data_IF_962382588505
#
_entry.id   IF_962382588505
#
_cell.length_a   1.000
_cell.length_b   1.000
_cell.length_c   1.000
_cell.angle_alpha   90.00
_cell.angle_beta   90.00
_cell.angle_gamma   90.00
#
_symmetry.space_group_name_H-M   'P 1'
#
loop_
_entity.id
_entity.type
_entity.pdbx_description
1 polymer ?
#
# COMPACT_ATOMS: atom_id res chain seq x y z
N UNK A 1 -15.21 5.63 -7.67
CA UNK A 1 -14.30 6.30 -7.34
C UNK A 1 -15.11 7.33 -6.84
N UNK A 2 -15.67 8.54 -7.01
CA UNK A 2 -16.48 9.44 -6.25
C UNK A 2 -16.90 9.23 -4.88
N UNK A 3 -17.56 8.26 -4.73
CA UNK A 3 -18.09 8.17 -3.54
C UNK A 3 -16.98 7.24 -2.07
N UNK A 4 -16.13 6.72 -2.47
CA UNK A 4 -14.97 6.59 -2.11
C UNK A 4 -14.16 7.76 -1.38
N UNK A 5 -13.52 8.83 -2.44
CA UNK A 5 -12.84 9.69 -1.81
C UNK A 5 -13.63 10.35 -1.29
N UNK A 6 -15.07 10.46 -1.38
CA UNK A 6 -15.96 11.53 0.05
C UNK A 6 -15.83 10.67 1.30
N UNK A 7 -16.06 8.92 1.51
CA UNK A 7 -15.94 8.43 2.92
C UNK A 7 -14.57 8.13 3.09
N UNK A 8 -13.89 7.70 2.48
CA UNK A 8 -12.45 6.90 2.99
C UNK A 8 -11.27 7.67 3.18
N UNK A 9 -11.54 8.84 2.12
CA UNK A 9 -10.41 9.95 2.82
C UNK A 9 -10.95 11.20 3.19
N UNK A 10 -11.73 11.01 3.85
CA UNK A 10 -12.70 12.07 4.98
C UNK A 10 -12.58 13.62 3.95
N UNK A 11 -12.01 13.56 2.49
CA UNK A 11 -12.69 14.74 1.95
C UNK A 11 -13.96 15.76 2.28
N UNK A 12 -15.11 15.01 2.51
CA UNK A 12 -16.32 15.43 3.19
C UNK A 12 -16.20 16.20 4.42
N UNK A 13 -15.14 16.06 5.05
CA UNK A 13 -14.80 16.98 6.35
C UNK A 13 -13.81 17.64 5.80
N UNK A 14 -13.75 19.18 5.58
CA UNK A 14 -12.97 19.98 5.52
C UNK A 14 -12.42 20.68 6.40
N UNK A 15 -11.79 19.74 7.70
CA UNK A 15 -11.17 20.29 8.62
C UNK A 15 -9.93 20.95 8.22
N UNK A 16 -9.92 22.25 7.24
CA UNK A 16 -9.01 22.66 6.51
C UNK A 16 -8.81 24.08 7.06
N UNK A 17 -7.95 24.74 7.78
CA UNK A 17 -8.23 25.88 8.61
C UNK A 17 -7.35 26.86 7.42
N UNK A 18 -6.38 26.30 6.57
CA UNK A 18 -5.88 27.42 5.49
C UNK A 18 -5.99 26.13 3.97
N UNK A 19 -5.76 27.43 3.33
CA UNK A 19 -6.17 26.86 1.68
C UNK A 19 -5.03 25.78 1.71
N UNK A 20 -3.55 25.90 1.88
CA UNK A 20 -2.26 25.12 2.23
C UNK A 20 -2.84 23.93 2.66
N UNK A 21 -3.62 23.47 3.25
CA UNK A 21 -4.18 22.23 3.78
C UNK A 21 -4.86 21.88 3.01
N UNK A 22 -6.08 22.35 2.28
CA UNK A 22 -7.02 22.11 1.58
C UNK A 22 -6.53 21.85 0.58
N UNK A 23 -5.44 22.32 -0.17
CA UNK A 23 -4.67 22.07 -1.52
C UNK A 23 -3.98 20.59 -1.31
N UNK A 24 -3.27 20.49 -0.36
CA UNK A 24 -2.57 19.37 -0.10
C UNK A 24 -3.45 17.95 0.54
N UNK A 25 -4.47 18.15 1.04
CA UNK A 25 -5.21 17.13 0.93
C UNK A 25 -6.04 17.12 -0.53
N UNK A 26 -6.51 18.23 -1.33
CA UNK A 26 -6.87 17.79 -2.74
C UNK A 26 -5.69 16.60 -3.50
N UNK A 27 -4.60 17.27 -3.12
CA UNK A 27 -3.62 16.52 -3.94
C UNK A 27 -3.30 14.84 -3.27
N UNK A 28 -3.03 14.47 -2.31
CA UNK A 28 -2.93 13.69 -1.23
C UNK A 28 -4.10 12.21 -1.86
N UNK A 29 -5.25 12.96 -2.20
CA UNK A 29 -7.03 12.54 -2.15
C UNK A 29 -6.42 11.57 -3.49
N UNK A 30 -5.62 13.14 -4.77
CA UNK A 30 -5.70 12.55 -6.00
C UNK A 30 -4.19 11.36 -5.93
N UNK A 31 -3.53 11.36 -5.78
CA UNK A 31 -2.28 10.09 -5.46
C UNK A 31 -3.04 9.09 -5.14
N UNK A 32 -3.82 8.89 -4.12
CA UNK A 32 -4.35 7.91 -3.28
C UNK A 32 -5.46 6.97 -4.14
N UNK A 33 -6.07 7.98 -4.93
CA UNK A 33 -7.04 7.46 -5.69
C UNK A 33 -6.57 6.84 -6.74
N UNK A 34 -5.03 7.38 -7.60
CA UNK A 34 -4.54 6.53 -8.56
C UNK A 34 -4.29 5.12 -8.58
N UNK A 35 -3.37 4.76 -6.44
CA UNK A 35 -2.75 3.66 -6.25
C UNK A 35 -3.91 2.82 -5.64
N UNK A 36 -5.38 3.42 -5.27
CA UNK A 36 -5.95 2.37 -5.57
C UNK A 36 -6.67 1.88 -6.49
N UNK A 37 -6.61 2.87 -7.42
CA UNK A 37 -7.32 1.94 -8.97
C UNK A 37 -6.46 1.24 -9.64
N UNK A 38 -5.06 1.26 -9.57
CA UNK A 38 -4.33 0.13 -9.39
C UNK A 38 -4.48 -1.03 -8.87
N UNK A 39 -4.46 -0.92 -7.49
CA UNK A 39 -4.68 -1.95 -6.99
C UNK A 39 -6.28 -2.63 -7.03
N UNK A 40 -6.59 -2.21 -7.22
CA UNK A 40 -8.42 -2.46 -7.69
C UNK A 40 -8.85 -3.02 -8.93
N UNK A 41 -7.56 -2.94 -10.01
CA UNK A 41 -7.72 -3.35 -11.57
C UNK A 41 -7.14 -4.98 -11.41
N UNK A 42 -5.25 -4.52 -11.10
CA UNK A 42 -4.96 -5.87 -10.86
C UNK A 42 -5.27 -7.15 -9.86
N UNK A 43 -6.07 -6.41 -8.53
CA UNK A 43 -6.83 -8.10 -7.90
C UNK A 43 -8.06 -7.94 -8.19
N UNK A 44 -8.47 -7.48 -8.91
CA UNK A 44 -10.03 -7.59 -9.38
C UNK A 44 -10.52 -9.37 -9.31
N UNK A 45 -9.65 -9.95 -9.73
CA UNK A 45 -9.82 -11.37 -9.51
C UNK A 45 -9.57 -12.24 -8.43
N UNK A 46 -8.57 -11.77 -7.68
CA UNK A 46 -9.20 -12.36 -6.22
C UNK A 46 -10.22 -11.70 -5.61
N UNK A 47 -10.82 -10.34 -5.62
CA UNK A 47 -11.63 -10.02 -5.07
C UNK A 47 -12.97 -10.72 -5.66
N UNK A 48 -12.97 -11.09 -6.80
CA UNK A 48 -14.19 -11.39 -7.77
C UNK A 48 -14.16 -12.89 -6.84
N UNK A 49 -12.97 -13.57 -6.65
CA UNK A 49 -12.65 -15.23 -5.96
C UNK A 49 -13.39 -15.47 -4.63
N UNK A 50 -13.19 -14.50 -3.60
CA UNK A 50 -12.91 -14.22 -2.32
C UNK A 50 -14.02 -13.17 -2.01
N UNK A 51 -15.32 -13.84 -1.48
CA UNK A 51 -16.43 -12.91 -0.96
C UNK A 51 -16.07 -12.22 0.46
N UNK A 52 -14.72 -12.08 0.88
CA UNK A 52 -14.30 -11.58 2.03
C UNK A 52 -13.40 -10.45 1.66
N UNK A 53 -12.76 -10.79 0.19
CA UNK A 53 -11.58 -9.45 -0.19
C UNK A 53 -12.38 -8.32 -0.61
N UNK A 54 -12.17 -7.08 -0.28
CA UNK A 54 -11.95 -5.46 -0.23
C UNK A 54 -10.73 -4.80 -0.72
N UNK A 55 -10.77 -3.79 -0.96
CA UNK A 55 -9.80 -3.18 -1.22
C UNK A 55 -8.94 -3.10 0.41
N UNK A 56 -9.59 -2.78 1.17
CA UNK A 56 -8.86 -2.39 2.87
C UNK A 56 -8.39 -4.08 3.52
N UNK A 57 -9.24 -5.22 3.08
CA UNK A 57 -8.18 -6.09 3.40
C UNK A 57 -6.95 -6.16 2.88
N UNK A 58 -6.91 -6.12 1.54
CA UNK A 58 -5.71 -5.93 0.82
C UNK A 58 -4.77 -5.61 1.27
N UNK A 59 -4.57 -4.09 1.58
CA UNK A 59 -4.28 -2.77 1.98
C UNK A 59 -3.53 -2.87 3.52
N UNK A 60 -4.09 -3.69 4.25
CA UNK A 60 -4.17 -4.55 5.13
C UNK A 60 -3.41 -5.65 5.29
N UNK A 61 -3.06 -6.44 4.72
CA UNK A 61 -2.34 -7.33 4.45
C UNK A 61 -0.77 -6.67 3.78
N UNK A 62 -0.82 -5.88 2.69
CA UNK A 62 -0.04 -5.07 2.41
C UNK A 62 0.89 -4.80 3.51
N UNK A 63 0.30 -4.09 4.35
CA UNK A 63 0.90 -2.57 5.27
C UNK A 63 1.18 -3.68 6.92
N UNK A 64 1.15 -5.45 6.69
CA UNK A 64 1.72 -6.29 7.77
C UNK A 64 3.61 -6.18 6.89
N UNK A 65 3.39 -6.28 5.66
CA UNK A 65 4.70 -6.38 4.73
C UNK A 65 5.63 -5.49 5.60
N UNK A 66 6.30 -5.37 6.84
CA UNK A 66 7.22 -4.55 7.51
C UNK A 66 8.34 -4.49 7.22
N UNK A 67 9.36 -3.88 7.09
CA UNK A 67 11.08 -3.72 7.35
C UNK A 67 11.34 -3.08 8.41
N UNK A 68 12.10 -3.96 9.41
CA UNK A 68 12.35 -3.32 10.45
C UNK A 68 13.91 -3.01 10.68
N UNK A 69 14.56 -2.11 11.03
CA UNK A 69 16.19 -2.22 11.46
C UNK A 69 16.35 -2.54 13.03
N UNK A 70 17.10 -3.87 12.52
CA UNK A 70 17.77 -4.68 13.61
C UNK A 70 19.25 -4.21 13.61
N UNK A 71 20.14 -3.74 14.65
CA UNK A 71 21.28 -2.92 15.21
C UNK A 71 21.20 -2.35 13.85
N UNK A 72 21.95 -2.35 13.18
CA UNK A 72 22.33 -1.72 11.98
C UNK A 72 22.02 -2.06 10.48
N UNK A 73 21.39 -3.63 10.54
CA UNK A 73 20.52 -3.75 9.10
C UNK A 73 19.08 -4.07 9.09
N UNK A 74 18.36 -3.31 8.29
CA UNK A 74 16.99 -3.20 7.25
C UNK A 74 16.74 -5.16 6.86
N UNK A 75 16.13 -5.67 7.73
CA UNK A 75 15.39 -7.12 7.76
C UNK A 75 14.15 -7.10 7.53
N UNK A 76 13.61 -7.59 6.87
CA UNK A 76 12.31 -8.48 7.22
C UNK A 76 12.05 -8.92 8.29
N UNK A 77 11.01 -9.02 9.20
CA UNK A 77 10.68 -9.51 10.76
C UNK A 77 9.92 -11.58 9.69
N UNK A 78 9.39 -10.80 9.27
CA UNK A 78 8.42 -12.17 8.80
C UNK A 78 8.28 -12.65 7.53
N UNK A 79 8.12 -14.03 7.48
CA UNK A 79 7.90 -14.89 5.89
C UNK A 79 6.84 -14.36 5.12
N UNK A 80 6.53 -14.23 3.99
CA UNK A 80 5.57 -14.10 3.29
C UNK A 80 4.35 -14.75 3.66
N UNK A 81 3.04 -14.30 4.12
CA UNK A 81 1.67 -15.32 4.38
C UNK A 81 1.50 -16.13 2.93
N UNK A 82 1.08 -17.17 2.39
CA UNK A 82 0.75 -17.25 1.11
C UNK A 82 -0.81 -16.58 0.46
N UNK A 83 -1.25 -15.55 1.44
CA UNK A 83 -2.65 -14.70 1.01
C UNK A 83 -1.43 -13.14 0.55
N UNK A 84 -0.35 -12.84 1.24
CA UNK A 84 0.75 -12.16 0.66
C UNK A 84 1.57 -12.18 -0.23
N UNK A 85 1.70 -13.34 -0.81
CA UNK A 85 2.46 -13.72 -1.76
C UNK A 85 1.30 -14.19 -3.26
N UNK A 86 -0.14 -14.20 -2.98
CA UNK A 86 -0.83 -14.59 -3.81
C UNK A 86 -1.43 -12.81 -4.12
N UNK A 87 -1.59 -11.72 -3.39
CA UNK A 87 -1.93 -10.31 -3.46
C UNK A 87 -0.61 -10.00 -4.28
N UNK A 88 0.67 -10.07 -4.07
CA UNK A 88 2.05 -9.83 -4.93
C UNK A 88 1.93 -9.92 -6.19
N UNK A 89 1.37 -11.67 -6.16
CA UNK A 89 1.43 -11.98 -7.77
C UNK A 89 0.68 -11.26 -8.76
N UNK A 90 -0.99 -11.21 -7.96
CA UNK A 90 -1.80 -10.52 -8.60
C UNK A 90 -1.11 -9.00 -9.21
N UNK A 91 -0.46 -8.56 -8.22
CA UNK A 91 0.29 -7.11 -8.73
C UNK A 91 1.18 -7.39 -9.72
N UNK A 92 1.72 -8.14 -9.79
CA UNK A 92 3.34 -8.53 -10.68
C UNK A 92 4.47 -8.35 -10.04
N UNK A 93 4.43 -8.07 -8.56
CA UNK A 93 5.49 -7.90 -8.04
C UNK A 93 5.89 -9.35 -7.50
N UNK A 94 6.98 -9.82 -8.18
CA UNK A 94 8.13 -11.05 -7.41
C UNK A 94 8.51 -10.48 -5.80
N UNK A 95 8.28 -11.58 -4.92
CA UNK A 95 8.79 -11.76 -3.50
C UNK A 95 10.30 -11.57 -3.46
N UNK A 96 11.15 -11.96 -4.85
CA UNK A 96 12.38 -11.55 -4.46
C UNK A 96 12.82 -10.23 -5.43
N UNK A 97 12.29 -9.68 -5.67
CA UNK A 97 12.25 -8.24 -5.97
C UNK A 97 12.80 -7.24 -4.56
N UNK A 98 11.50 -7.53 -3.95
CA UNK A 98 11.25 -6.94 -3.17
C UNK A 98 12.35 -7.06 -1.55
N UNK A 99 12.97 -8.30 -1.75
CA UNK A 99 13.92 -8.84 -1.16
C UNK A 99 15.31 -8.00 -1.49
N UNK A 100 15.54 -7.80 -3.00
CA UNK A 100 16.13 -7.69 -3.67
C UNK A 100 16.05 -5.89 -3.16
N UNK A 101 15.11 -5.18 -2.91
CA UNK A 101 15.26 -3.63 -2.36
C UNK A 101 15.32 -3.36 -1.13
N UNK A 102 14.91 -4.38 -0.48
CA UNK A 102 15.83 -4.37 0.88
C UNK A 102 17.25 -4.42 1.03
N UNK A 103 17.65 -5.41 -0.03
CA UNK A 103 19.68 -5.14 0.09
C UNK A 103 19.94 -4.16 -0.20
N UNK A 104 19.18 -3.87 -0.97
CA UNK A 104 19.68 -2.49 -1.26
C UNK A 104 19.58 -1.01 -0.82
N UNK A 105 18.47 -1.01 -0.13
CA UNK A 105 18.28 -0.32 0.68
C UNK A 105 19.50 0.09 2.12
N UNK A 106 19.82 -1.10 2.75
CA UNK A 106 21.27 -1.89 3.60
C UNK A 106 22.25 -0.84 2.98
N UNK A 107 23.04 -1.49 1.75
CA UNK A 107 24.01 -0.87 0.87
C UNK A 107 24.14 0.28 0.91
N UNK A 108 23.03 1.31 0.59
CA UNK A 108 22.81 2.49 0.68
C UNK A 108 23.40 3.34 1.39
N UNK A 109 22.38 2.99 2.91
CA UNK A 109 22.59 3.48 3.92
C UNK A 109 23.90 2.80 4.90
N UNK A 110 24.55 2.18 4.43
CA UNK A 110 25.67 1.42 5.03
C UNK A 110 27.26 2.62 4.83
N UNK A 111 26.41 3.19 3.76
CA UNK A 111 27.82 4.65 3.41
C UNK A 111 27.73 5.66 4.89
#
# INVERSE_FOLDING_TARGET
>A
MFRWLKTQTNLNKNYSYTDGVLESKTFLTFISGIVRAYIMYYCKDLIARKRNETYNTIINELTKIEVTKISDTYLRRNAFTAKQKEILNDLELDTNQLLQYVNSLNLRLKK
#
